data_IF_472726045239
#
_entry.id   IF_472726045239
#
_cell.length_a   1.000
_cell.length_b   1.000
_cell.length_c   1.000
_cell.angle_alpha   90.00
_cell.angle_beta   90.00
_cell.angle_gamma   90.00
#
_symmetry.space_group_name_H-M   'P 1'
#
loop_
_entity.id
_entity.type
_entity.pdbx_description
1 polymer ?
#
# COMPACT_ATOMS: atom_id res chain seq x y z
N UNK A 1 -4.15 -3.50 0.17
CA UNK A 1 -3.37 -2.28 0.04
C UNK A 1 -3.46 -2.14 -1.00
N UNK A 2 -2.82 -0.97 -1.80
CA UNK A 2 -3.20 -0.48 -3.04
C UNK A 2 -1.92 -0.45 -3.76
N UNK A 3 -1.26 -0.44 -4.67
CA UNK A 3 0.33 -0.42 -5.54
C UNK A 3 0.40 1.43 -5.37
N UNK A 4 1.80 2.32 -5.10
CA UNK A 4 1.62 3.69 -5.16
C UNK A 4 1.14 4.17 -6.60
N UNK A 5 1.44 3.25 -7.77
CA UNK A 5 0.74 4.03 -9.03
C UNK A 5 -0.71 3.74 -9.08
N UNK A 6 -1.50 3.51 -8.07
CA UNK A 6 -2.80 3.40 -8.14
C UNK A 6 -3.18 4.29 -7.30
N UNK A 7 -2.58 4.92 -6.29
CA UNK A 7 -3.29 5.81 -5.26
C UNK A 7 -3.67 7.40 -6.08
N UNK A 8 -3.50 7.51 -7.54
CA UNK A 8 -4.14 8.44 -8.35
C UNK A 8 -5.87 8.09 -7.83
N UNK A 9 -6.20 6.95 -8.10
CA UNK A 9 -7.74 6.77 -7.51
C UNK A 9 -8.18 6.83 -6.32
N UNK A 10 -7.44 7.52 -5.72
CA UNK A 10 -7.64 7.91 -4.39
C UNK A 10 -7.69 9.28 -3.98
N UNK A 11 -6.64 10.03 -4.56
CA UNK A 11 -6.29 11.42 -4.41
C UNK A 11 -6.65 12.13 -5.52
N UNK A 12 -7.22 11.40 -6.78
CA UNK A 12 -7.59 12.23 -7.97
C UNK A 12 -6.76 12.94 -8.91
N UNK A 13 -5.99 14.01 -8.56
CA UNK A 13 -5.29 14.39 -9.20
C UNK A 13 -3.66 13.11 -9.28
N UNK A 14 -3.15 13.45 -10.32
CA UNK A 14 -1.86 12.80 -10.71
C UNK A 14 -0.85 13.73 -10.18
N UNK A 15 -0.90 14.48 -10.27
CA UNK A 15 0.38 15.88 -10.00
C UNK A 15 0.63 16.09 -8.69
N UNK A 16 -0.45 16.11 -8.38
CA UNK A 16 -0.58 15.85 -6.64
C UNK A 16 -0.49 14.68 -5.77
N UNK A 17 -0.63 13.49 -6.23
CA UNK A 17 -0.34 12.65 -5.74
C UNK A 17 1.27 12.02 -5.99
N UNK A 18 1.43 12.58 -7.24
CA UNK A 18 3.08 12.37 -7.10
C UNK A 18 4.00 13.14 -6.61
N UNK A 19 3.73 14.38 -5.96
CA UNK A 19 4.29 15.31 -5.44
C UNK A 19 4.24 14.77 -3.83
N UNK A 20 3.10 14.43 -3.23
CA UNK A 20 2.70 13.68 -2.33
C UNK A 20 4.00 12.35 -1.83
N UNK A 21 3.60 11.48 -3.30
CA UNK A 21 4.89 10.19 -2.93
C UNK A 21 5.84 10.41 -2.68
N UNK A 22 6.41 11.39 -3.68
CA UNK A 22 7.99 11.93 -3.73
C UNK A 22 8.43 12.29 -2.23
N UNK A 23 7.61 13.04 -1.50
CA UNK A 23 8.01 13.91 -0.01
C UNK A 23 7.94 12.41 0.65
N UNK A 24 6.62 11.85 0.46
CA UNK A 24 6.53 10.59 1.70
C UNK A 24 7.75 9.62 1.51
N UNK A 25 7.78 9.23 0.21
CA UNK A 25 9.28 8.23 0.08
C UNK A 25 10.83 8.65 0.17
N UNK A 26 11.21 9.68 0.15
CA UNK A 26 11.93 10.53 0.68
C UNK A 26 12.49 9.90 1.80
N UNK A 27 11.85 9.98 2.94
CA UNK A 27 12.05 9.96 4.48
C UNK A 27 11.57 8.67 4.34
N UNK A 28 11.11 7.18 3.72
CA UNK A 28 10.34 6.42 4.42
C UNK A 28 11.33 5.32 4.06
N UNK A 29 11.29 4.14 4.79
CA UNK A 29 12.39 2.64 4.21
C UNK A 29 10.71 2.03 3.85
N UNK A 30 10.82 1.74 2.73
CA UNK A 30 9.93 0.78 1.91
C UNK A 30 9.77 -0.79 1.89
N UNK A 31 8.79 -1.49 2.79
CA UNK A 31 8.92 -2.76 3.13
C UNK A 31 7.80 -3.44 2.65
N UNK A 32 7.88 -4.47 1.31
CA UNK A 32 7.24 -5.03 0.24
C UNK A 32 6.90 -6.28 1.14
N UNK A 33 5.51 -6.58 1.32
CA UNK A 33 5.20 -7.06 2.38
C UNK A 33 4.51 -8.56 1.42
N UNK A 34 5.00 -9.81 1.45
CA UNK A 34 3.81 -10.99 0.46
C UNK A 34 3.35 -11.65 1.28
N UNK A 35 2.22 -12.27 1.63
CA UNK A 35 1.53 -13.63 2.06
C UNK A 35 0.52 -13.60 2.45
N UNK A 36 -0.44 -14.44 2.61
CA UNK A 36 -1.66 -14.48 3.37
C UNK A 36 -1.60 -13.57 4.37
N UNK A 37 -3.00 -12.66 4.79
CA UNK A 37 -3.20 -12.34 5.88
C UNK A 37 -2.96 -12.93 7.33
N UNK A 38 -2.60 -12.69 8.40
CA UNK A 38 -2.06 -13.37 9.31
C UNK A 38 -3.87 -13.57 10.11
N UNK A 39 -4.35 -12.19 10.55
CA UNK A 39 -5.86 -12.71 10.34
C UNK A 39 -6.59 -13.86 10.02
N UNK A 40 -6.75 -13.33 8.75
CA UNK A 40 -6.99 -14.59 7.87
C UNK A 40 -6.58 -16.11 8.31
N UNK A 41 -5.17 -16.67 8.32
CA UNK A 41 -4.62 -17.52 8.79
C UNK A 41 -5.33 -18.44 9.51
N UNK A 42 -5.37 -17.78 10.71
CA UNK A 42 -6.35 -18.26 11.97
C UNK A 42 -7.45 -18.83 11.61
N UNK A 43 -8.31 -18.21 11.10
CA UNK A 43 -9.57 -18.82 10.20
C UNK A 43 -9.69 -19.68 9.38
N UNK A 44 -8.60 -20.06 8.60
CA UNK A 44 -8.87 -20.75 7.63
C UNK A 44 -8.12 -22.68 8.22
N UNK A 45 -7.54 -22.32 9.80
CA UNK A 45 -7.28 -23.67 10.43
C UNK A 45 -8.05 -24.15 11.38
N UNK A 46 -9.31 -23.80 11.16
CA UNK A 46 -10.53 -24.61 12.18
C UNK A 46 -11.85 -25.25 11.12
N UNK A 47 -10.75 -25.76 9.78
CA UNK A 47 -11.93 -26.67 8.83
C UNK A 47 -10.89 -27.51 8.83
#
# INVERSE_FOLDING_TARGET
NLAFGEWVKVFGDEKLTTALLDRLGHHAHILTTKGPSYRTRRRTVKD
#
